data_IF_980647283064
#
_entry.id   IF_980647283064
#
_cell.length_a   1.000
_cell.length_b   1.000
_cell.length_c   1.000
_cell.angle_alpha   90.00
_cell.angle_beta   90.00
_cell.angle_gamma   90.00
#
_symmetry.space_group_name_H-M   'P 1'
#
loop_
_entity.id
_entity.type
_entity.pdbx_description
1 polymer ?
#
# COMPACT_ATOMS: atom_id res chain seq x y z
N UNK A 1 12.99 -0.72 -11.29
CA UNK A 1 13.18 -0.98 -9.85
C UNK A 1 11.38 -0.42 -9.40
N UNK A 2 10.46 -1.03 -8.63
CA UNK A 2 9.14 -0.86 -8.38
C UNK A 2 9.00 -1.09 -6.88
N UNK A 3 8.45 0.02 -6.33
CA UNK A 3 7.71 -0.29 -4.59
C UNK A 3 6.02 -0.17 -4.57
N UNK A 4 5.46 -1.50 -4.04
CA UNK A 4 4.35 -1.33 -3.89
C UNK A 4 3.96 -0.57 -2.44
N UNK A 5 3.33 0.55 -2.58
CA UNK A 5 2.98 1.51 -1.11
C UNK A 5 1.36 0.54 -0.60
N UNK A 6 1.61 0.07 0.41
CA UNK A 6 0.89 -0.64 0.81
C UNK A 6 -0.12 0.65 2.31
N UNK A 7 -1.36 0.17 2.50
CA UNK A 7 -2.27 1.31 3.10
C UNK A 7 -3.26 1.13 3.59
N UNK A 8 -3.76 1.62 4.58
CA UNK A 8 -5.19 1.04 4.89
C UNK A 8 -6.40 1.65 4.00
N UNK A 9 -7.20 1.07 3.39
CA UNK A 9 -8.48 2.02 3.04
C UNK A 9 -9.19 2.03 3.98
N UNK A 10 -9.77 1.20 4.88
CA UNK A 10 -10.50 1.78 5.81
C UNK A 10 -10.15 2.25 7.07
N UNK A 11 -9.09 2.26 7.09
CA UNK A 11 -8.00 2.86 8.32
C UNK A 11 -8.52 2.54 9.80
N UNK A 12 -8.69 3.02 10.75
CA UNK A 12 -9.17 2.66 12.16
C UNK A 12 -10.46 2.24 12.11
N UNK A 13 -11.58 2.54 10.77
CA UNK A 13 -12.79 2.32 10.88
C UNK A 13 -13.31 1.23 10.93
N UNK A 14 -12.12 0.25 9.98
CA UNK A 14 -12.36 -1.24 9.73
C UNK A 14 -13.63 -1.50 9.23
N UNK A 15 -14.72 -2.41 9.45
CA UNK A 15 -16.11 -2.67 8.19
C UNK A 15 -16.94 -1.26 8.45
N UNK A 16 -16.76 -0.60 9.45
CA UNK A 16 -17.89 0.36 9.50
C UNK A 16 -17.25 1.96 8.99
N UNK A 17 -16.48 1.69 8.04
CA UNK A 17 -15.78 2.59 7.34
C UNK A 17 -16.74 3.69 6.34
N UNK A 18 -16.98 4.63 6.63
CA UNK A 18 -18.06 5.28 5.21
C UNK A 18 -17.08 5.38 4.36
N UNK A 19 -17.85 5.98 3.07
CA UNK A 19 -17.07 6.18 1.61
C UNK A 19 -15.96 7.03 1.74
N UNK A 20 -16.92 8.32 2.35
CA UNK A 20 -15.75 9.32 2.45
C UNK A 20 -14.44 9.15 3.56
N UNK A 21 -14.59 8.37 4.43
CA UNK A 21 -13.78 8.06 5.59
C UNK A 21 -12.66 7.25 4.47
N UNK A 22 -13.02 6.08 3.72
CA UNK A 22 -12.28 5.30 2.76
C UNK A 22 -11.01 6.74 1.78
N UNK A 23 -12.23 7.10 1.11
CA UNK A 23 -12.17 8.16 -0.01
C UNK A 23 -10.33 9.26 0.43
N UNK A 24 -11.07 9.72 1.97
CA UNK A 24 -10.08 10.23 2.61
C UNK A 24 -8.55 9.89 3.11
N UNK A 25 -8.70 8.49 3.42
CA UNK A 25 -7.19 7.64 3.58
C UNK A 25 -6.50 7.09 2.27
N UNK A 26 -7.58 7.10 1.10
CA UNK A 26 -7.08 7.21 -0.46
C UNK A 26 -6.39 8.48 -0.72
N UNK A 27 -7.12 9.46 -0.21
CA UNK A 27 -5.90 11.22 -1.05
C UNK A 27 -5.11 11.06 -0.31
N UNK A 28 -4.79 10.50 0.87
CA UNK A 28 -3.89 11.01 1.75
C UNK A 28 -2.83 10.17 1.30
N UNK A 29 -3.13 9.10 1.11
CA UNK A 29 -1.92 8.17 0.72
C UNK A 29 -1.42 8.82 -0.88
N UNK A 30 -2.19 9.14 -1.29
CA UNK A 30 -2.34 9.91 -3.05
C UNK A 30 -0.88 10.80 -2.75
N UNK A 31 -0.76 11.80 -1.76
CA UNK A 31 -0.46 13.11 -1.53
C UNK A 31 0.93 12.27 -1.39
N UNK A 32 0.99 11.19 -0.48
CA UNK A 32 2.53 11.11 0.22
C UNK A 32 2.95 10.07 -1.22
N UNK A 33 2.67 9.38 -1.95
CA UNK A 33 2.97 8.84 -3.65
C UNK A 33 3.48 9.60 -4.45
N UNK A 34 2.67 10.84 -4.53
CA UNK A 34 3.12 12.25 -4.88
C UNK A 34 4.13 12.14 -5.27
N UNK A 35 4.95 12.65 -3.45
CA UNK A 35 5.59 13.45 -3.39
C UNK A 35 6.74 12.16 -3.47
N UNK A 36 6.35 10.87 -3.08
CA UNK A 36 7.62 10.21 -3.07
C UNK A 36 8.17 9.93 -4.70
N UNK A 37 6.80 10.15 -5.70
CA UNK A 37 7.12 9.87 -7.62
C UNK A 37 8.06 11.42 -7.90
N UNK A 38 7.87 12.50 -6.84
CA UNK A 38 8.53 13.33 -7.28
C UNK A 38 10.02 13.81 -6.88
N UNK A 39 10.12 12.68 -5.56
CA UNK A 39 11.65 12.65 -4.66
C UNK A 39 12.56 11.66 -5.99
N UNK A 40 12.02 10.57 -6.49
CA UNK A 40 12.17 9.43 -6.98
C UNK A 40 11.65 9.29 -8.32
N UNK A 41 12.13 9.94 -9.46
CA UNK A 41 11.55 9.57 -10.55
C UNK A 41 11.88 8.73 -11.27
N UNK A 42 12.77 8.12 -11.18
CA UNK A 42 12.80 6.79 -11.66
C UNK A 42 12.55 5.65 -11.01
N UNK A 43 11.62 5.83 -9.89
CA UNK A 43 11.18 4.21 -9.30
C UNK A 43 9.39 4.25 -9.57
N UNK A 44 9.38 3.24 -9.85
CA UNK A 44 8.23 3.09 -10.21
C UNK A 44 7.35 2.80 -8.76
N UNK A 45 6.40 3.20 -8.25
CA UNK A 45 5.20 3.13 -7.38
C UNK A 45 4.40 3.04 -7.82
N UNK A 46 3.63 1.02 -7.67
CA UNK A 46 2.32 1.01 -7.57
C UNK A 46 1.44 1.16 -5.97
N UNK A 47 0.29 1.88 -6.48
CA UNK A 47 -0.42 2.12 -5.30
C UNK A 47 -1.93 1.72 -5.45
N UNK A 48 -2.19 1.09 -4.53
CA UNK A 48 -3.57 0.09 -4.58
C UNK A 48 -4.54 1.66 -4.81
N UNK A 49 -4.69 2.52 -4.15
CA UNK A 49 -5.53 3.69 -3.98
C UNK A 49 -5.62 4.33 -5.53
N UNK A 50 -4.81 3.84 -6.29
CA UNK A 50 -5.05 4.34 -8.05
C UNK A 50 -6.22 3.72 -8.48
N UNK A 51 -6.36 2.66 -8.09
CA UNK A 51 -7.62 1.71 -8.36
C UNK A 51 -8.64 1.58 -7.79
N UNK A 52 -8.84 2.41 -6.68
CA UNK A 52 -10.30 2.26 -5.80
C UNK A 52 -11.22 2.34 -6.53
N UNK A 53 -11.48 2.99 -6.81
CA UNK A 53 -13.06 2.92 -8.04
C UNK A 53 -13.17 1.08 -8.54
N UNK A 54 -12.44 1.03 -9.76
CA UNK A 54 -12.50 -0.35 -9.89
C UNK A 54 -12.48 -1.53 -8.59
N UNK A 55 -12.17 -1.26 -7.55
CA UNK A 55 -11.86 -2.25 -6.71
C UNK A 55 -13.05 -2.40 -6.05
N UNK A 56 -13.78 -0.76 -5.56
CA UNK A 56 -14.62 -0.82 -5.19
C UNK A 56 -16.19 -1.23 -6.01
N UNK A 57 -16.39 -1.16 -6.93
CA UNK A 57 -17.52 -1.80 -7.63
C UNK A 57 -17.32 -3.04 -7.57
N UNK A 58 -16.11 -3.70 -7.83
CA UNK A 58 -16.16 -5.30 -8.20
C UNK A 58 -16.56 -5.80 -7.06
N UNK A 59 -16.07 -5.17 -5.72
CA UNK A 59 -16.47 -5.82 -4.30
C UNK A 59 -17.93 -5.46 -4.30
N UNK A 60 -18.57 -4.28 -4.52
CA UNK A 60 -19.97 -3.73 -4.47
C UNK A 60 -20.92 -5.10 -5.32
N UNK A 61 -20.69 -5.10 -6.56
CA UNK A 61 -21.37 -5.93 -7.88
C UNK A 61 -20.75 -7.62 -7.14
N UNK A 62 -20.15 -8.07 -6.24
CA UNK A 62 -19.99 -8.96 -5.70
C UNK A 62 -19.06 -10.22 -7.03
N UNK A 63 -18.43 -8.97 -7.89
CA UNK A 63 -17.52 -9.94 -8.85
C UNK A 63 -16.52 -10.50 -8.23
N UNK A 64 -15.87 -9.74 -6.88
CA UNK A 64 -14.74 -10.41 -6.41
C UNK A 64 -15.32 -10.22 -4.79
N UNK A 65 -14.64 -10.88 -4.42
CA UNK A 65 -14.63 -11.04 -2.63
C UNK A 65 -13.37 -10.56 -1.82
N UNK A 66 -13.56 -10.03 -0.74
CA UNK A 66 -12.49 -9.43 -0.09
C UNK A 66 -10.91 -10.02 0.01
N UNK A 67 -11.72 -11.20 -0.05
CA UNK A 67 -10.35 -12.70 -0.09
C UNK A 67 -9.46 -12.38 -1.60
N UNK A 68 -10.57 -12.26 -2.60
CA UNK A 68 -9.57 -12.34 -3.88
C UNK A 68 -9.28 -11.21 -4.17
N UNK A 69 -9.54 -10.60 -3.28
CA UNK A 69 -8.73 -8.81 -3.74
C UNK A 69 -7.79 -8.80 -3.02
N UNK A 70 -7.32 -9.08 -2.16
CA UNK A 70 -6.09 -9.40 -0.69
C UNK A 70 -5.14 -10.34 -2.14
N UNK A 71 -5.70 -11.35 -2.32
CA UNK A 71 -4.88 -12.27 -2.58
C UNK A 71 -4.63 -11.87 -4.23
N UNK A 72 -5.08 -11.02 -5.03
CA UNK A 72 -4.71 -10.58 -6.13
C UNK A 72 -3.72 -9.34 -5.85
N UNK A 73 -3.49 -8.58 -4.96
CA UNK A 73 -2.71 -7.64 -4.19
C UNK A 73 -1.14 -8.56 -3.65
N UNK A 74 -1.45 -9.51 -3.30
CA UNK A 74 -0.35 -10.53 -2.78
C UNK A 74 0.16 -10.88 -4.09
N UNK A 75 -0.43 -11.13 -4.97
CA UNK A 75 0.35 -11.38 -6.18
C UNK A 75 1.10 -10.46 -7.26
N UNK A 76 0.49 -9.32 -6.94
CA UNK A 76 0.94 -8.31 -7.36
C UNK A 76 2.44 -7.63 -7.01
N UNK A 77 2.36 -7.74 -5.42
CA UNK A 77 3.74 -8.02 -4.80
C UNK A 77 4.75 -8.81 -5.33
N UNK A 78 4.29 -9.80 -6.04
CA UNK A 78 5.27 -11.19 -6.05
C UNK A 78 5.38 -11.01 -6.76
N UNK A 79 5.23 -10.55 -8.50
CA UNK A 79 5.21 -10.53 -9.92
C UNK A 79 5.67 -9.63 -10.19
N UNK A 80 4.98 -8.18 -9.69
CA UNK A 80 5.70 -7.10 -10.40
C UNK A 80 6.70 -6.01 -9.60
N UNK A 81 6.93 -6.18 -7.97
CA UNK A 81 7.57 -5.10 -7.11
C UNK A 81 9.03 -5.99 -6.30
N UNK A 82 9.50 -5.20 -6.24
CA UNK A 82 11.05 -5.41 -5.51
C UNK A 82 11.37 -5.11 -3.85
N UNK A 83 10.15 -4.50 -3.87
CA UNK A 83 9.73 -3.89 -2.07
C UNK A 83 8.77 -3.72 -1.96
N UNK A 84 7.86 -3.84 -0.46
CA UNK A 84 6.66 -3.53 -0.13
C UNK A 84 7.30 -2.07 1.30
N UNK A 85 6.68 -0.78 0.83
CA UNK A 85 6.80 -0.31 1.89
C UNK A 85 5.48 0.55 2.68
N UNK A 86 4.94 -0.32 3.90
CA UNK A 86 3.43 -0.04 4.34
C UNK A 86 3.78 1.28 5.33
N UNK A 87 2.58 1.94 5.02
CA UNK A 87 2.23 3.39 5.60
C UNK A 87 1.37 3.05 6.82
N UNK A 88 1.55 3.15 7.83
CA UNK A 88 0.75 3.25 9.43
C UNK A 88 0.86 4.50 9.72
N UNK A 89 0.34 5.41 9.88
CA UNK A 89 -0.18 6.91 10.29
C UNK A 89 0.12 6.84 12.36
N UNK A 90 0.47 7.94 12.51
CA UNK A 90 0.52 7.85 14.12
C UNK A 90 -0.87 7.63 14.83
N UNK A 91 -1.32 6.72 15.69
CA UNK A 91 -2.42 6.52 16.26
C UNK A 91 -3.10 5.98 15.17
N UNK A 92 -2.59 4.88 14.17
CA UNK A 92 -3.03 3.73 14.40
C UNK A 92 -1.97 2.79 13.94
N UNK A 93 -2.78 1.15 13.85
CA UNK A 93 -2.22 -0.01 13.76
C UNK A 93 -2.19 -0.83 12.70
N UNK A 94 -1.23 -2.04 11.97
CA UNK A 94 -0.70 -2.79 11.35
C UNK A 94 -2.21 -3.83 11.66
N UNK A 95 -2.44 -3.30 10.79
CA UNK A 95 -4.29 -4.04 10.50
C UNK A 95 -4.67 -4.25 8.87
N UNK A 96 -5.85 -5.12 9.08
CA UNK A 96 -6.49 -5.63 7.67
C UNK A 96 -6.10 -5.76 6.31
N UNK A 97 -6.05 -5.32 5.35
CA UNK A 97 -5.30 -5.29 3.72
C UNK A 97 -3.90 -5.04 4.14
N UNK A 98 -3.21 -4.56 4.56
CA UNK A 98 -1.36 -3.99 4.48
C UNK A 98 -1.08 -4.93 5.64
N UNK A 99 -1.80 -5.50 6.38
CA UNK A 99 -1.12 -6.75 7.48
C UNK A 99 -0.97 -7.78 6.63
N UNK A 100 -2.25 -7.99 5.79
CA UNK A 100 -2.03 -9.37 5.54
C UNK A 100 -0.83 -9.04 3.88
N UNK A 101 -0.63 -7.90 3.44
CA UNK A 101 0.46 -7.68 2.67
C UNK A 101 2.19 -7.58 3.26
N UNK A 102 2.07 -7.05 4.35
CA UNK A 102 2.64 -7.22 5.21
C UNK A 102 3.20 -8.42 5.36
N UNK A 103 2.84 -9.43 6.06
CA UNK A 103 2.88 -10.91 6.26
C UNK A 103 3.18 -11.34 5.32
N UNK A 104 2.45 -11.20 4.03
CA UNK A 104 2.94 -11.95 2.75
C UNK A 104 4.15 -12.10 2.36
N UNK A 105 4.46 -10.68 2.18
CA UNK A 105 5.83 -10.00 1.95
C UNK A 105 7.39 -10.86 3.15
N UNK A 106 7.07 -10.94 4.15
CA UNK A 106 8.18 -11.59 4.75
C UNK A 106 7.96 -12.96 5.11
N UNK A 107 6.63 -13.55 4.48
CA UNK A 107 6.63 -14.68 4.41
C UNK A 107 7.67 -15.46 2.93
N UNK A 108 7.43 -14.66 2.03
CA UNK A 108 8.34 -14.53 0.56
C UNK A 108 9.84 -13.76 0.56
N UNK A 109 10.10 -13.04 1.53
CA UNK A 109 11.44 -13.01 1.80
C UNK A 109 11.48 -11.72 1.03
N UNK A 110 10.71 -10.60 0.63
CA UNK A 110 10.05 -9.58 -0.18
C UNK A 110 10.51 -8.55 0.49
N UNK A 111 11.59 -8.02 0.31
CA UNK A 111 11.57 -6.65 1.05
C UNK A 111 10.65 -5.61 2.10
N UNK A 112 10.73 -5.10 2.93
CA UNK A 112 9.97 -4.65 3.56
C UNK A 112 9.85 -3.50 4.60
N UNK A 113 9.37 -2.35 4.29
CA UNK A 113 9.43 -1.54 5.53
C UNK A 113 8.66 -0.81 5.47
N UNK A 114 7.80 -0.51 6.99
CA UNK A 114 6.66 0.95 7.76
C UNK A 114 7.28 1.42 8.22
N UNK A 115 6.72 2.54 7.77
CA UNK A 115 6.54 3.88 8.17
C UNK A 115 5.54 4.68 8.38
N UNK A 116 5.41 5.90 9.28
CA UNK A 116 4.38 6.98 9.35
C UNK A 116 4.58 8.02 9.00
N UNK A 117 6.22 8.24 8.54
CA UNK A 117 6.81 9.53 8.14
C UNK A 117 7.36 9.50 7.09
N UNK A 118 7.33 10.20 6.04
CA UNK A 118 7.99 10.41 4.61
C UNK A 118 9.23 10.33 4.52
N UNK A 119 10.00 10.76 5.80
CA UNK A 119 11.32 10.68 5.71
C UNK A 119 12.37 9.41 5.99
N UNK A 120 11.12 8.50 6.48
CA UNK A 120 11.52 7.03 7.11
C UNK A 120 11.36 6.27 5.45
N UNK A 121 10.66 6.79 4.66
CA UNK A 121 9.91 6.04 3.12
C UNK A 121 11.09 6.37 2.51
N UNK A 122 11.85 7.94 2.46
CA UNK A 122 12.52 8.49 1.62
C UNK A 122 14.42 7.58 1.72
N UNK A 123 14.71 7.45 3.15
CA UNK A 123 15.61 6.46 3.86
C UNK A 123 16.09 5.23 3.69
N UNK A 124 14.26 4.82 3.54
CA UNK A 124 15.13 3.24 3.14
C UNK A 124 14.75 3.59 2.08
N UNK A 125 14.14 3.52 0.88
CA UNK A 125 14.25 3.78 -0.47
C UNK A 125 15.81 4.27 -0.83
N UNK A 126 16.23 5.25 -0.50
CA UNK A 126 17.66 5.52 -0.87
C UNK A 126 18.53 4.43 -0.51
N UNK A 127 18.79 4.33 0.83
CA UNK A 127 19.32 2.59 1.05
C UNK A 127 19.16 1.69 0.52
N UNK A 128 18.43 1.58 -0.71
CA UNK A 128 17.77 0.01 -0.92
C UNK A 128 18.52 0.56 -2.60
N UNK A 129 18.46 1.57 -2.84
CA UNK A 129 18.53 1.92 -4.22
C UNK A 129 20.49 1.91 -4.14
N UNK A 130 20.45 2.35 -3.51
CA UNK A 130 22.43 2.37 -2.89
C UNK A 130 22.89 1.11 -2.55
N UNK A 131 22.10 -0.38 -2.51
CA UNK A 131 22.45 -1.68 -2.50
C UNK A 131 22.25 -2.26 -3.46
N UNK A 132 21.76 -2.16 -4.47
CA UNK A 132 21.41 -2.97 -5.87
C UNK A 132 22.51 -2.27 -6.43
#
# INVERSE_FOLDING_TARGET
>A
MRFYISHSIRGKYGKDATATQMKENCDAIKVIAKQLRDIFPTVDFYLPADHEDFVSIAYCELYLTEKEILDIDCKIIERMCDAVIVYVPEGDELQGGRLVEYDFAIEHFIPVMMFSEIEQAVSYITCFILRA
#
